data_IF_153710018689
#
_entry.id   IF_153710018689
#
_cell.length_a   1.000
_cell.length_b   1.000
_cell.length_c   1.000
_cell.angle_alpha   90.00
_cell.angle_beta   90.00
_cell.angle_gamma   90.00
#
_symmetry.space_group_name_H-M   'P 1'
#
loop_
_entity.id
_entity.type
_entity.pdbx_description
1 polymer ?
#
# COMPACT_ATOMS: atom_id res chain seq x y z
N UNK A 1 -39.72 -27.39 1.67
CA UNK A 1 -39.43 -28.12 0.62
C UNK A 1 -37.70 -26.76 0.99
N UNK A 2 -36.51 -28.07 0.98
CA UNK A 2 -35.32 -27.13 1.14
C UNK A 2 -35.36 -26.64 -0.48
N UNK A 3 -34.75 -25.18 -0.84
CA UNK A 3 -34.20 -24.91 -2.02
C UNK A 3 -32.38 -25.05 -1.89
N UNK A 4 -32.18 -25.88 -2.93
CA UNK A 4 -30.75 -25.82 -3.04
C UNK A 4 -29.91 -25.42 -3.52
N UNK A 5 -28.63 -24.89 -2.65
CA UNK A 5 -27.44 -23.76 -2.97
C UNK A 5 -27.50 -23.69 -4.87
N UNK A 6 -27.04 -22.98 -5.34
CA UNK A 6 -26.68 -22.75 -6.76
C UNK A 6 -25.67 -23.38 -6.56
N UNK A 7 -25.16 -24.10 -7.42
CA UNK A 7 -24.02 -24.88 -7.66
C UNK A 7 -23.50 -23.82 -9.20
N UNK A 8 -22.54 -23.02 -9.10
CA UNK A 8 -21.93 -22.47 -10.53
C UNK A 8 -20.85 -23.89 -10.91
N UNK A 9 -22.05 -24.61 -11.81
CA UNK A 9 -21.53 -24.94 -12.57
C UNK A 9 -21.72 -25.21 -14.14
N UNK A 10 -20.84 -23.97 -14.82
CA UNK A 10 -20.32 -23.73 -15.97
C UNK A 10 -18.74 -24.02 -16.31
N UNK A 11 -18.27 -25.05 -16.25
CA UNK A 11 -16.75 -25.33 -16.69
C UNK A 11 -16.32 -26.46 -16.30
N UNK A 12 -16.78 -27.77 -17.34
CA UNK A 12 -16.15 -29.06 -17.21
C UNK A 12 -16.20 -29.62 -15.99
N UNK A 13 -16.31 -30.62 -15.48
CA UNK A 13 -16.31 -31.64 -14.91
C UNK A 13 -15.03 -32.27 -15.09
N UNK A 14 -14.13 -32.17 -15.28
CA UNK A 14 -12.50 -32.74 -15.40
C UNK A 14 -11.83 -32.99 -13.93
N UNK A 15 -11.79 -34.25 -13.52
CA UNK A 15 -11.55 -34.49 -12.22
C UNK A 15 -10.07 -33.60 -11.95
N UNK A 16 -9.98 -32.69 -10.84
CA UNK A 16 -8.59 -32.28 -10.38
C UNK A 16 -8.97 -30.76 -10.69
N UNK A 17 -9.41 -30.03 -9.35
CA UNK A 17 -8.66 -28.56 -9.13
C UNK A 17 -9.80 -27.76 -9.70
N UNK A 18 -10.91 -26.77 -8.63
CA UNK A 18 -11.31 -25.29 -9.16
C UNK A 18 -12.07 -24.87 -8.05
N UNK A 19 -12.31 -23.82 -8.53
CA UNK A 19 -13.22 -22.77 -7.54
C UNK A 19 -14.72 -22.92 -6.93
N UNK A 20 -14.92 -22.79 -6.12
CA UNK A 20 -16.74 -23.11 -5.34
C UNK A 20 -16.99 -22.21 -4.99
N UNK A 21 -18.36 -21.38 -4.77
CA UNK A 21 -18.80 -20.81 -4.26
C UNK A 21 -19.77 -21.03 -3.05
N UNK A 22 -19.47 -20.81 -2.13
CA UNK A 22 -20.20 -21.68 0.03
C UNK A 22 -20.82 -19.93 -0.12
N UNK A 23 -21.37 -20.77 1.14
CA UNK A 23 -22.29 -19.34 1.88
C UNK A 23 -21.80 -18.28 2.37
N UNK A 24 -22.18 -17.62 1.94
CA UNK A 24 -22.26 -15.97 2.45
C UNK A 24 -21.03 -15.19 1.77
N UNK A 25 -21.30 -15.72 -0.12
CA UNK A 25 -20.68 -15.03 -1.32
C UNK A 25 -19.31 -15.51 -0.63
N UNK A 26 -18.85 -16.53 -0.31
CA UNK A 26 -17.05 -16.94 -0.14
C UNK A 26 -16.81 -18.23 -1.15
N UNK A 27 -16.02 -17.57 -1.70
CA UNK A 27 -15.00 -18.29 -2.66
C UNK A 27 -13.81 -19.30 -2.75
N UNK A 28 -14.21 -20.12 -2.75
CA UNK A 28 -13.24 -21.31 -1.93
C UNK A 28 -12.26 -22.32 -3.56
N UNK A 29 -10.82 -21.99 -3.73
CA UNK A 29 -10.21 -22.24 -4.49
C UNK A 29 -9.09 -23.24 -5.13
N UNK A 30 -9.02 -24.56 -5.27
CA UNK A 30 -7.85 -24.83 -5.18
C UNK A 30 -6.65 -24.51 -5.66
N UNK A 31 -6.57 -23.91 -6.68
CA UNK A 31 -5.62 -23.07 -7.00
C UNK A 31 -5.13 -21.82 -7.54
N UNK A 32 -4.91 -20.90 -7.15
CA UNK A 32 -4.34 -19.91 -7.93
C UNK A 32 -4.62 -19.43 -9.32
N UNK A 33 -4.26 -20.60 -9.91
CA UNK A 33 -4.87 -20.91 -11.21
C UNK A 33 -6.63 -20.88 -11.82
N UNK A 34 -7.02 -21.72 -10.84
CA UNK A 34 -8.64 -21.69 -10.99
C UNK A 34 -9.21 -20.48 -10.37
N UNK A 35 -8.47 -19.34 -9.63
CA UNK A 35 -8.74 -18.18 -9.46
C UNK A 35 -9.03 -17.42 -10.77
N UNK A 36 -7.59 -17.44 -11.52
CA UNK A 36 -7.90 -16.49 -12.74
C UNK A 36 -8.76 -16.66 -13.92
N UNK A 37 -9.00 -18.30 -14.10
CA UNK A 37 -10.26 -18.71 -14.92
C UNK A 37 -11.63 -18.17 -14.54
N UNK A 38 -11.85 -17.20 -13.52
CA UNK A 38 -12.97 -16.18 -13.13
C UNK A 38 -13.09 -15.23 -13.70
N UNK A 39 -14.61 -15.44 -14.41
CA UNK A 39 -15.12 -13.94 -15.14
C UNK A 39 -15.44 -12.95 -14.27
N UNK A 40 -15.58 -11.36 -14.25
CA UNK A 40 -16.36 -10.52 -14.13
C UNK A 40 -17.38 -10.81 -13.03
N UNK A 41 -18.16 -11.39 -13.79
CA UNK A 41 -19.94 -11.59 -13.28
C UNK A 41 -19.69 -12.48 -12.06
N UNK A 42 -18.45 -13.45 -11.57
CA UNK A 42 -18.41 -14.33 -10.86
C UNK A 42 -17.78 -13.64 -9.68
N UNK A 43 -17.41 -12.97 -9.83
CA UNK A 43 -16.00 -11.97 -8.88
C UNK A 43 -16.81 -10.68 -8.01
N UNK A 44 -17.55 -10.10 -8.56
CA UNK A 44 -17.94 -9.19 -8.76
C UNK A 44 -18.56 -8.70 -7.07
N UNK A 45 -19.62 -9.78 -6.76
CA UNK A 45 -19.94 -9.68 -5.50
C UNK A 45 -19.27 -10.45 -4.33
N UNK A 46 -18.17 -11.41 -4.50
CA UNK A 46 -17.47 -11.87 -3.87
C UNK A 46 -16.63 -11.25 -1.90
N UNK A 47 -17.44 -11.46 -0.89
CA UNK A 47 -16.89 -10.78 -0.16
C UNK A 47 -15.70 -11.63 0.75
N UNK A 48 -15.55 -12.54 0.11
CA UNK A 48 -14.16 -13.75 0.62
C UNK A 48 -13.39 -14.61 -0.25
N UNK A 49 -12.25 -14.46 -0.57
CA UNK A 49 -11.71 -15.56 -1.20
C UNK A 49 -10.78 -16.87 -0.47
N UNK A 50 -10.88 -17.52 -0.94
CA UNK A 50 -9.73 -18.50 0.12
C UNK A 50 -8.99 -19.21 -1.30
N UNK A 51 -7.69 -19.34 -1.54
CA UNK A 51 -7.29 -19.98 -1.93
C UNK A 51 -6.58 -21.28 -1.35
N UNK A 52 -6.10 -22.49 -1.13
CA UNK A 52 -5.51 -23.11 -0.41
C UNK A 52 -4.98 -24.58 -1.66
N UNK A 53 -4.17 -24.19 -1.67
CA UNK A 53 -3.15 -25.33 -3.01
C UNK A 53 -2.86 -26.28 -2.03
N UNK A 54 -3.02 -27.50 -2.49
CA UNK A 54 -3.11 -29.14 -2.50
C UNK A 54 -1.51 -29.19 -2.27
N UNK A 55 -0.52 -28.65 -2.82
CA UNK A 55 0.67 -29.06 -2.53
C UNK A 55 1.60 -27.95 -2.20
N UNK A 56 2.35 -28.37 -1.78
CA UNK A 56 3.59 -27.07 -1.49
C UNK A 56 4.82 -27.58 -2.24
N UNK A 57 4.42 -27.04 -3.47
CA UNK A 57 5.68 -27.58 -4.52
C UNK A 57 6.54 -27.33 -3.99
N UNK A 58 7.32 -27.69 -3.84
CA UNK A 58 9.14 -27.89 -3.94
C UNK A 58 9.44 -27.13 -4.99
N UNK A 59 10.20 -25.86 -4.76
CA UNK A 59 10.40 -24.62 -5.32
C UNK A 59 11.69 -25.35 -6.72
N UNK A 60 11.11 -25.55 -7.65
CA UNK A 60 11.77 -25.89 -8.95
C UNK A 60 12.68 -24.36 -9.19
N UNK A 61 13.69 -24.47 -9.29
CA UNK A 61 14.67 -23.40 -9.25
C UNK A 61 14.27 -22.12 -10.35
N UNK A 62 13.17 -22.37 -11.41
CA UNK A 62 12.85 -22.05 -12.34
C UNK A 62 11.38 -21.57 -12.06
N UNK A 63 11.10 -22.06 -10.77
CA UNK A 63 9.28 -21.56 -11.12
C UNK A 63 8.70 -20.43 -10.55
N UNK A 64 8.72 -19.06 -10.78
CA UNK A 64 8.65 -17.66 -10.75
C UNK A 64 7.13 -17.66 -10.51
N UNK A 65 6.89 -18.02 -9.20
CA UNK A 65 5.60 -18.13 -8.08
C UNK A 65 5.51 -16.50 -7.46
N UNK A 66 4.85 -15.36 -8.37
CA UNK A 66 4.70 -14.40 -8.35
C UNK A 66 3.10 -14.38 -7.80
N UNK A 67 2.57 -13.47 -6.84
CA UNK A 67 1.14 -12.65 -7.33
C UNK A 67 0.91 -11.61 -8.09
N UNK A 68 2.17 -11.75 -9.40
CA UNK A 68 1.85 -10.27 -10.08
C UNK A 68 0.80 -10.46 -11.52
N UNK A 69 0.25 -11.58 -11.63
CA UNK A 69 -0.43 -11.26 -12.81
C UNK A 69 -2.12 -11.97 -11.96
N UNK A 70 -1.98 -11.13 -10.74
CA UNK A 70 -3.72 -11.52 -9.59
C UNK A 70 -3.63 -9.57 -9.51
N UNK A 71 -4.79 -9.26 -10.67
CA UNK A 71 -5.60 -8.31 -10.40
C UNK A 71 -7.30 -8.30 -9.41
N UNK A 72 -6.42 -7.98 -8.15
CA UNK A 72 -7.82 -8.09 -7.02
C UNK A 72 -8.59 -6.70 -7.07
N UNK A 73 -8.88 -6.16 -8.51
CA UNK A 73 -9.18 -4.91 -8.83
C UNK A 73 -10.63 -5.57 -8.93
N UNK A 74 -10.93 -6.60 -9.30
CA UNK A 74 -12.19 -7.15 -10.03
C UNK A 74 -13.04 -7.51 -9.17
N UNK A 75 -12.28 -7.94 -7.97
CA UNK A 75 -12.97 -8.37 -6.57
C UNK A 75 -13.39 -7.01 -6.59
N UNK A 76 -14.26 -5.99 -6.59
CA UNK A 76 -14.38 -4.76 -6.01
C UNK A 76 -15.41 -4.79 -4.55
N UNK A 77 -16.11 -6.36 -3.79
CA UNK A 77 -16.83 -6.20 -2.84
C UNK A 77 -15.80 -6.83 -1.84
N UNK A 78 -14.57 -7.62 -2.02
CA UNK A 78 -13.75 -8.09 -1.07
C UNK A 78 -13.21 -7.82 -0.06
N UNK A 79 -13.59 -8.15 1.32
CA UNK A 79 -13.45 -7.86 2.42
C UNK A 79 -12.15 -9.25 3.45
N UNK A 80 -12.48 -10.20 2.56
CA UNK A 80 -11.11 -11.20 2.86
C UNK A 80 -10.58 -11.70 2.01
N UNK A 81 -9.23 -11.55 1.77
CA UNK A 81 -8.50 -12.29 0.86
C UNK A 81 -7.64 -13.64 2.07
N UNK A 82 -7.67 -14.97 1.29
CA UNK A 82 -6.51 -15.70 2.21
C UNK A 82 -5.71 -16.60 0.95
N UNK A 83 -4.57 -16.36 0.50
CA UNK A 83 -3.96 -17.69 0.05
C UNK A 83 -2.51 -18.46 0.81
N UNK A 84 -3.18 -19.45 1.05
CA UNK A 84 -2.83 -20.55 1.78
C UNK A 84 -2.03 -21.55 1.14
N UNK A 85 -0.65 -22.06 1.52
CA UNK A 85 0.05 -23.04 0.80
C UNK A 85 0.70 -23.07 -0.63
N UNK A 86 0.60 -21.76 -1.18
CA UNK A 86 0.36 -21.60 -2.43
C UNK A 86 1.84 -22.05 -2.89
N UNK A 87 3.09 -21.81 -2.21
CA UNK A 87 4.49 -21.38 -2.55
C UNK A 87 4.92 -20.48 -3.22
N UNK A 88 3.76 -19.48 -2.81
CA UNK A 88 4.11 -17.98 -3.23
C UNK A 88 5.65 -17.22 -2.56
N UNK A 89 6.20 -16.81 -3.46
CA UNK A 89 7.26 -16.37 -3.26
C UNK A 89 7.96 -15.15 -3.31
N UNK A 90 6.93 -14.01 -3.66
CA UNK A 90 6.88 -12.69 -4.07
C UNK A 90 5.28 -12.02 -4.66
N UNK A 91 4.95 -11.04 -4.43
CA UNK A 91 4.09 -9.87 -4.48
C UNK A 91 4.43 -8.97 -5.36
N UNK A 92 3.51 -8.56 -6.21
CA UNK A 92 3.44 -7.06 -7.22
C UNK A 92 3.04 -5.93 -5.99
N UNK A 93 3.94 -4.74 -6.38
CA UNK A 93 3.31 -3.65 -5.82
C UNK A 93 1.69 -3.17 -5.62
N UNK A 94 1.04 -2.72 -5.13
CA UNK A 94 -0.24 -2.09 -4.96
C UNK A 94 -1.25 -3.11 -5.83
N UNK A 95 -1.34 -4.26 -5.61
CA UNK A 95 -1.96 -5.42 -5.86
C UNK A 95 -3.58 -5.35 -5.50
N UNK A 96 -3.45 -4.61 -4.36
CA UNK A 96 -5.02 -3.98 -3.17
C UNK A 96 -5.08 -2.20 -3.65
N UNK A 97 -4.89 -2.15 -4.49
CA UNK A 97 -5.33 -0.79 -4.90
C UNK A 97 -6.76 -0.73 -5.39
N UNK A 98 -7.61 0.04 -4.98
CA UNK A 98 -9.64 -0.36 -5.47
C UNK A 98 -9.74 -0.97 -4.37
N UNK A 99 -9.07 -1.98 -3.98
CA UNK A 99 -9.92 -3.03 -2.95
C UNK A 99 -10.13 -2.32 -1.29
N UNK A 100 -11.31 -1.20 -1.54
CA UNK A 100 -11.18 -0.50 -0.77
C UNK A 100 -11.96 -0.91 0.67
N UNK A 101 -12.76 -2.45 0.67
CA UNK A 101 -13.72 -2.78 1.34
C UNK A 101 -12.66 -3.80 2.56
N UNK A 102 -11.41 -4.21 1.61
CA UNK A 102 -10.29 -4.76 1.89
C UNK A 102 -9.99 -5.13 3.19
N UNK A 103 -10.56 -5.93 4.08
CA UNK A 103 -9.76 -5.47 5.88
C UNK A 103 -9.27 -6.24 6.32
N UNK A 104 -8.88 -8.02 5.66
CA UNK A 104 -7.96 -8.91 6.15
C UNK A 104 -7.33 -9.69 4.90
N UNK A 105 -6.47 -9.83 5.21
CA UNK A 105 -5.33 -10.26 4.44
C UNK A 105 -4.65 -11.56 4.89
N UNK A 106 -4.71 -12.90 4.46
CA UNK A 106 -3.72 -14.06 5.20
C UNK A 106 -2.97 -14.28 3.84
N UNK A 107 -1.84 -14.45 3.91
CA UNK A 107 -0.67 -14.83 3.14
C UNK A 107 0.13 -16.21 3.42
N UNK A 108 -0.40 -16.57 4.95
CA UNK A 108 0.62 -17.43 5.31
C UNK A 108 0.50 -18.97 4.86
N UNK A 109 1.72 -19.96 5.61
CA UNK A 109 2.69 -20.79 4.87
C UNK A 109 2.91 -20.54 3.32
N UNK A 110 3.31 -19.39 2.68
CA UNK A 110 3.95 -19.32 1.46
C UNK A 110 5.35 -19.57 1.60
N UNK A 111 6.04 -18.84 0.55
CA UNK A 111 7.58 -18.65 0.80
C UNK A 111 7.98 -17.57 0.48
N UNK A 112 7.61 -16.73 1.26
CA UNK A 112 7.28 -14.88 1.04
C UNK A 112 8.79 -14.92 2.01
N UNK A 113 10.04 -14.42 1.42
CA UNK A 113 11.24 -13.75 2.13
C UNK A 113 11.07 -12.56 2.59
N UNK A 114 10.56 -11.84 1.17
CA UNK A 114 10.31 -10.07 1.08
C UNK A 114 9.26 -10.01 0.76
N UNK A 115 8.39 -8.83 1.82
CA UNK A 115 7.26 -8.05 1.42
C UNK A 115 7.74 -6.56 1.56
N UNK A 116 7.30 -6.30 0.37
CA UNK A 116 7.09 -4.56 0.23
C UNK A 116 6.26 -3.95 0.42
N UNK A 117 6.25 -2.56 1.15
CA UNK A 117 5.10 -2.15 2.11
C UNK A 117 4.10 -1.98 0.74
N UNK A 118 4.86 -1.07 0.11
CA UNK A 118 3.97 -0.68 -1.70
C UNK A 118 2.72 -2.07 -1.84
N UNK A 119 3.45 -3.47 -1.83
CA UNK A 119 2.41 -4.19 -2.46
C UNK A 119 1.27 -4.69 -1.09
N UNK A 120 0.91 -4.23 -0.34
CA UNK A 120 -0.25 -3.98 1.07
C UNK A 120 -0.73 -2.71 0.98
N UNK A 121 -0.27 -1.62 0.54
CA UNK A 121 -0.38 0.13 0.39
C UNK A 121 -1.65 0.26 -0.19
N UNK A 122 -2.04 1.26 0.02
CA UNK A 122 -3.77 1.73 -0.93
C UNK A 122 -4.67 1.12 -0.62
N UNK A 123 -4.66 -0.09 0.49
CA UNK A 123 -5.87 -1.30 0.98
C UNK A 123 -6.60 -0.23 2.03
N UNK A 124 -7.47 0.81 1.54
CA UNK A 124 -7.91 1.64 2.45
C UNK A 124 -9.00 1.52 4.07
N UNK A 125 -8.81 -0.06 4.22
CA UNK A 125 -9.79 -0.30 5.21
C UNK A 125 -8.88 -1.59 5.46
N UNK A 126 -7.67 -1.95 5.24
CA UNK A 126 -6.94 -3.23 5.82
C UNK A 126 -6.11 -3.23 7.24
N UNK A 127 -7.12 -3.96 7.87
CA UNK A 127 -6.91 -4.08 9.29
C UNK A 127 -5.75 -5.10 9.59
N UNK A 128 -5.77 -6.08 9.21
CA UNK A 128 -4.83 -7.51 9.51
C UNK A 128 -3.98 -8.03 8.36
N UNK A 129 -3.17 -8.39 8.21
CA UNK A 129 -2.10 -9.05 7.66
C UNK A 129 -1.42 -10.07 8.17
N UNK A 130 -1.65 -11.69 7.66
CA UNK A 130 -1.09 -12.71 8.53
C UNK A 130 -0.17 -13.00 7.23
N UNK A 131 1.31 -13.31 8.36
CA UNK A 131 2.88 -14.31 7.40
C UNK A 131 2.86 -15.00 8.16
N UNK A 132 2.88 -16.24 9.03
CA UNK A 132 3.23 -16.81 9.91
C UNK A 132 3.45 -17.76 9.08
N UNK A 133 4.52 -18.45 8.79
CA UNK A 133 4.81 -19.95 8.22
C UNK A 133 5.52 -18.77 6.93
N UNK A 134 5.91 -18.49 6.40
CA UNK A 134 6.47 -17.82 5.54
C UNK A 134 8.04 -17.93 5.97
N UNK A 135 9.10 -17.88 5.01
CA UNK A 135 10.63 -17.60 5.28
C UNK A 135 10.93 -16.56 5.59
N UNK A 136 10.57 -15.30 6.01
CA UNK A 136 10.43 -13.55 6.24
C UNK A 136 12.43 -13.28 6.27
N UNK A 137 12.69 -12.51 5.80
CA UNK A 137 14.16 -12.81 6.07
C UNK A 137 14.60 -11.25 7.15
N UNK A 138 15.32 -11.25 7.68
CA UNK A 138 15.53 -10.62 8.91
C UNK A 138 16.55 -9.33 8.37
N UNK A 139 15.81 -8.81 7.68
CA UNK A 139 16.77 -7.23 6.84
C UNK A 139 16.27 -6.46 6.71
N UNK A 140 16.68 -5.37 6.25
CA UNK A 140 16.23 -3.81 6.29
C UNK A 140 14.59 -3.83 5.21
N UNK A 141 14.67 -4.79 4.17
CA UNK A 141 13.69 -5.12 3.06
C UNK A 141 12.34 -5.16 3.83
N UNK A 142 11.98 -5.85 4.75
CA UNK A 142 10.88 -6.39 5.69
C UNK A 142 10.96 -5.30 7.12
N UNK A 143 11.86 -4.14 7.34
CA UNK A 143 11.85 -3.68 8.46
C UNK A 143 10.63 -2.84 8.62
N UNK A 144 9.75 -2.47 8.02
CA UNK A 144 8.39 -1.47 7.74
C UNK A 144 7.71 -2.60 8.04
N UNK A 145 8.00 -4.17 8.68
CA UNK A 145 6.64 -5.08 9.19
C UNK A 145 6.51 -5.22 10.43
N UNK A 146 7.79 -4.29 11.34
CA UNK A 146 7.60 -4.19 12.91
C UNK A 146 7.64 -2.42 13.18
N UNK A 147 8.78 -1.76 12.31
CA UNK A 147 8.68 -0.48 12.60
C UNK A 147 7.59 1.02 12.61
N UNK A 148 7.20 1.11 13.51
CA UNK A 148 6.20 1.73 13.72
C UNK A 148 7.25 3.25 13.51
N UNK A 149 6.91 3.91 12.16
CA UNK A 149 7.11 5.02 12.14
C UNK A 149 6.64 6.13 12.89
N UNK A 150 6.90 7.09 13.53
CA UNK A 150 5.66 8.55 14.36
C UNK A 150 6.44 9.53 14.03
N UNK A 151 5.56 10.43 13.64
CA UNK A 151 6.09 11.74 13.40
C UNK A 151 6.10 12.25 14.80
N UNK A 152 6.51 13.31 15.16
CA UNK A 152 6.53 14.38 16.46
C UNK A 152 5.31 14.28 16.65
N UNK A 153 4.25 14.90 15.86
CA UNK A 153 3.11 15.45 15.66
C UNK A 153 1.66 14.20 15.79
N UNK A 154 2.45 13.03 15.45
CA UNK A 154 1.41 11.81 16.23
C UNK A 154 0.65 11.26 14.69
N UNK A 155 1.44 11.82 13.46
CA UNK A 155 1.02 11.21 12.12
C UNK A 155 1.63 9.75 11.86
N UNK A 156 0.55 9.16 11.05
CA UNK A 156 1.51 7.46 11.49
C UNK A 156 1.39 7.35 10.05
N UNK A 157 2.29 6.60 9.36
CA UNK A 157 2.74 6.41 7.92
C UNK A 157 1.54 5.26 7.44
N UNK A 158 1.07 4.44 8.54
CA UNK A 158 -0.32 3.52 8.37
C UNK A 158 -1.30 3.98 7.83
N UNK A 159 -1.67 5.34 8.24
CA UNK A 159 -2.81 5.69 7.87
C UNK A 159 -2.40 6.24 6.68
N UNK A 160 -1.42 7.53 5.94
CA UNK A 160 -1.09 8.17 5.34
C UNK A 160 -0.57 7.08 4.10
N UNK A 161 -0.26 6.22 4.03
CA UNK A 161 -0.09 4.89 2.91
C UNK A 161 -1.00 3.80 3.11
N UNK A 162 -1.73 4.28 3.84
CA UNK A 162 -3.32 3.11 3.83
C UNK A 162 -2.75 1.74 4.09
N UNK A 163 -1.85 1.20 4.71
CA UNK A 163 -0.79 0.29 5.32
C UNK A 163 -1.90 -0.78 6.54
N UNK A 164 -1.61 -2.40 6.69
CA UNK A 164 -2.42 -3.19 8.28
C UNK A 164 -1.82 -2.62 9.20
N UNK A 165 -2.74 -2.41 10.30
CA UNK A 165 -2.72 -1.83 11.14
C UNK A 165 -2.19 -2.89 12.29
N UNK A 166 -2.71 -4.47 12.05
CA UNK A 166 -2.07 -5.58 12.54
C UNK A 166 -0.82 -6.43 11.73
N UNK A 167 -0.08 -6.76 12.30
CA UNK A 167 1.11 -7.60 11.03
C UNK A 167 0.94 -8.66 12.17
N UNK A 168 0.62 -10.34 11.70
CA UNK A 168 1.28 -11.16 12.66
C UNK A 168 2.03 -12.32 11.51
N UNK A 169 3.22 -12.23 12.30
CA UNK A 169 4.62 -13.11 11.89
C UNK A 169 4.55 -14.13 12.97
N UNK A 170 6.10 -15.07 12.64
CA UNK A 170 6.03 -16.01 13.23
C UNK A 170 7.52 -15.60 14.58
N UNK A 171 7.05 -16.47 15.82
CA UNK A 171 7.99 -15.85 16.81
C UNK A 171 9.39 -15.67 16.70
N UNK A 172 9.99 -16.29 15.49
CA UNK A 172 11.56 -15.56 14.79
C UNK A 172 11.39 -14.67 14.17
N UNK A 173 10.11 -14.42 13.60
CA UNK A 173 10.66 -12.83 12.63
C UNK A 173 10.41 -11.99 13.79
N UNK A 174 9.52 -11.73 14.69
CA UNK A 174 9.01 -10.97 15.59
C UNK A 174 10.65 -10.48 16.66
N UNK A 175 11.48 -11.43 16.64
CA UNK A 175 12.34 -11.44 17.19
C UNK A 175 13.52 -10.53 16.52
N UNK A 176 13.84 -10.31 15.33
CA UNK A 176 14.54 -9.75 14.20
C UNK A 176 14.58 -8.53 14.75
N UNK A 177 16.01 -7.97 14.76
CA UNK A 177 16.72 -6.99 14.80
C UNK A 177 17.30 -6.23 13.62
N UNK A 178 16.74 -4.94 13.57
CA UNK A 178 17.38 -4.35 11.97
C UNK A 178 18.30 -3.31 12.09
N UNK A 179 19.61 -3.44 12.14
CA UNK A 179 20.73 -2.81 13.20
C UNK A 179 21.74 -1.61 12.03
N UNK A 180 21.97 -2.49 10.80
CA UNK A 180 22.57 -1.93 9.77
C UNK A 180 21.49 -1.28 8.57
N UNK A 181 20.54 -0.89 8.83
CA UNK A 181 19.76 -0.16 7.70
C UNK A 181 20.05 1.04 8.17
N UNK A 182 20.39 1.42 6.70
CA UNK A 182 19.96 3.01 6.16
C UNK A 182 18.96 3.41 6.29
N UNK A 183 19.33 4.80 7.07
CA UNK A 183 18.55 5.70 7.97
C UNK A 183 18.15 6.53 6.52
N UNK A 184 16.62 6.82 6.11
CA UNK A 184 15.74 7.59 5.62
C UNK A 184 15.03 8.45 6.05
N UNK A 185 14.98 10.09 5.62
CA UNK A 185 13.63 10.63 6.03
C UNK A 185 13.63 11.61 4.82
N UNK A 186 12.03 11.78 4.52
CA UNK A 186 12.03 13.00 3.29
C UNK A 186 11.43 14.10 4.72
N UNK A 187 12.20 14.80 4.45
CA UNK A 187 11.65 16.25 5.20
C UNK A 187 11.50 17.45 4.37
N UNK A 188 10.38 18.61 4.92
CA UNK A 188 10.18 19.63 4.34
C UNK A 188 11.58 20.12 4.40
N UNK A 189 11.61 21.39 3.67
CA UNK A 189 12.91 22.34 3.82
C UNK A 189 11.99 23.54 4.86
N UNK A 190 11.24 24.01 4.61
CA UNK A 190 9.91 24.80 5.85
C UNK A 190 8.52 23.93 5.81
N UNK A 191 8.67 23.68 7.21
CA UNK A 191 7.58 23.05 7.72
C UNK A 191 6.42 23.65 8.19
N UNK A 192 6.25 24.76 8.03
CA UNK A 192 5.16 25.92 8.18
C UNK A 192 5.65 27.29 7.24
N UNK A 193 4.43 27.19 6.13
CA UNK A 193 5.11 28.33 5.38
C UNK A 193 3.84 29.22 5.11
N UNK A 194 4.16 30.93 6.08
CA UNK A 194 3.40 31.88 6.38
C UNK A 194 2.92 32.38 4.87
N UNK A 195 1.75 32.40 4.29
CA UNK A 195 1.41 32.56 2.50
C UNK A 195 0.22 33.83 2.57
N UNK A 196 0.86 34.65 1.87
CA UNK A 196 -0.47 35.55 1.58
C UNK A 196 -0.98 35.30 0.38
N UNK A 197 -2.59 35.75 0.63
CA UNK A 197 -3.44 35.51 -1.10
C UNK A 197 -2.45 36.16 -1.53
N UNK A 198 -2.80 35.85 -3.11
CA UNK A 198 -1.92 36.13 -4.43
C UNK A 198 -0.86 35.78 -4.51
N UNK A 199 0.24 35.59 -3.22
CA UNK A 199 1.16 35.22 -3.57
C UNK A 199 1.85 34.21 -4.28
N UNK A 200 2.87 33.99 -4.56
CA UNK A 200 3.40 32.78 -4.69
C UNK A 200 4.73 32.11 -3.66
N UNK A 201 4.61 30.82 -3.66
CA UNK A 201 5.10 30.22 -2.70
C UNK A 201 5.57 28.53 -3.25
N UNK A 202 6.44 28.25 -2.33
CA UNK A 202 7.22 26.92 -2.94
C UNK A 202 7.51 25.98 -1.70
N UNK A 203 6.90 24.72 -2.14
CA UNK A 203 6.88 23.86 -0.83
C UNK A 203 7.93 22.49 -1.72
N UNK A 204 8.87 22.56 -0.64
CA UNK A 204 9.98 21.79 -0.76
C UNK A 204 9.49 20.28 0.18
N UNK A 205 9.66 19.26 -0.41
CA UNK A 205 10.79 18.50 0.77
C UNK A 205 11.56 17.74 -0.04
N UNK A 206 13.18 17.10 0.53
CA UNK A 206 14.28 16.93 0.42
C UNK A 206 14.52 15.38 1.12
N UNK A 207 14.78 14.38 0.18
CA UNK A 207 14.80 12.98 1.08
C UNK A 207 16.73 12.90 1.11
N UNK A 208 16.59 12.93 2.63
CA UNK A 208 18.03 12.77 3.54
C UNK A 208 18.68 11.46 3.40
N UNK A 209 19.54 11.06 3.79
CA UNK A 209 20.56 9.66 3.58
C UNK A 209 20.22 8.89 2.91
N UNK A 210 20.44 7.59 2.88
CA UNK A 210 20.50 6.87 1.69
C UNK A 210 19.39 5.63 1.69
N UNK A 211 18.83 6.22 0.81
CA UNK A 211 17.37 4.83 0.48
C UNK A 211 17.55 3.99 -0.74
N UNK A 212 17.06 3.12 -0.25
CA UNK A 212 16.79 2.28 -1.66
C UNK A 212 15.63 2.52 -2.95
N UNK A 213 15.94 3.58 -3.62
CA UNK A 213 14.52 3.99 -4.62
C UNK A 213 14.32 2.60 -5.56
N UNK A 214 13.35 2.19 -5.09
CA UNK A 214 12.79 0.90 -5.98
C UNK A 214 11.34 1.18 -7.57
N UNK A 215 11.67 1.24 -8.43
CA UNK A 215 11.05 1.42 -9.20
C UNK A 215 9.39 1.31 -8.72
N UNK A 216 8.24 2.25 -9.21
CA UNK A 216 7.04 2.57 -8.75
C UNK A 216 6.08 2.79 -10.07
N UNK A 217 4.54 2.23 -10.04
CA UNK A 217 3.85 2.67 -10.68
C UNK A 217 3.36 4.13 -10.57
N UNK A 218 3.69 4.54 -9.39
CA UNK A 218 3.45 5.63 -9.06
C UNK A 218 4.81 6.52 -9.44
N UNK A 219 4.96 8.00 -9.68
CA UNK A 219 5.75 9.00 -9.47
C UNK A 219 6.51 8.48 -8.02
N UNK A 220 8.00 8.81 -8.14
CA UNK A 220 8.95 8.82 -6.82
C UNK A 220 8.26 8.93 -5.35
N UNK A 221 7.75 10.04 -5.69
CA UNK A 221 7.22 11.12 -4.80
C UNK A 221 5.72 12.18 -5.41
N UNK A 222 4.81 12.30 -4.13
CA UNK A 222 3.51 12.61 -4.27
C UNK A 222 3.11 13.57 -3.47
N UNK A 223 2.96 14.62 -4.15
CA UNK A 223 2.20 15.90 -3.07
C UNK A 223 0.41 15.51 -2.97
N UNK A 224 0.04 15.78 -1.43
CA UNK A 224 -0.91 15.16 -0.96
C UNK A 224 -1.69 16.04 -0.33
N UNK A 225 -2.72 16.95 -0.43
CA UNK A 225 -3.01 18.33 0.22
C UNK A 225 -4.45 18.03 0.76
N UNK A 226 -4.84 18.30 2.21
CA UNK A 226 -5.97 18.21 2.87
C UNK A 226 -7.00 18.35 2.42
N UNK A 227 -7.65 19.73 1.86
CA UNK A 227 -8.25 20.46 1.17
C UNK A 227 -8.67 20.85 -0.12
N UNK A 228 -8.25 19.83 -1.35
CA UNK A 228 -8.56 20.33 -2.76
C UNK A 228 -8.18 19.05 -3.25
N UNK A 229 -9.03 18.35 -4.06
CA UNK A 229 -8.62 17.83 -5.16
C UNK A 229 -7.99 18.14 -6.80
N UNK A 230 -7.93 19.32 -6.83
CA UNK A 230 -7.50 20.32 -7.57
C UNK A 230 -6.69 21.75 -7.44
N UNK A 231 -5.21 21.50 -7.53
CA UNK A 231 -4.55 22.60 -6.91
C UNK A 231 -3.77 23.36 -8.29
N UNK A 232 -3.70 24.57 -8.46
CA UNK A 232 -3.11 25.24 -9.67
C UNK A 232 -1.13 25.28 -8.76
N UNK A 233 -0.45 24.22 -9.62
CA UNK A 233 0.49 24.06 -9.52
C UNK A 233 1.16 24.27 -10.91
N UNK A 234 2.01 25.45 -10.95
CA UNK A 234 2.27 26.19 -11.73
C UNK A 234 4.07 25.90 -12.87
N UNK A 235 4.28 24.64 -11.76
CA UNK A 235 6.04 24.04 -11.57
C UNK A 235 6.00 22.54 -10.83
N UNK A 236 5.90 21.87 -11.18
CA UNK A 236 6.07 20.69 -10.09
C UNK A 236 7.77 19.82 -11.16
N UNK A 237 8.85 20.27 -9.52
CA UNK A 237 10.05 19.67 -10.02
C UNK A 237 10.50 18.52 -9.29
N UNK A 238 10.73 17.51 -9.88
CA UNK A 238 11.09 16.06 -9.48
C UNK A 238 12.06 15.44 -10.04
N UNK A 239 13.37 15.39 -8.58
CA UNK A 239 14.43 14.69 -9.04
C UNK A 239 14.35 13.57 -8.11
N UNK A 240 15.57 12.72 -8.44
CA UNK A 240 15.73 11.58 -6.97
C UNK A 240 15.75 11.72 -5.50
N UNK A 241 16.01 12.90 -5.12
CA UNK A 241 16.55 13.43 -3.71
C UNK A 241 15.19 14.47 -3.06
N UNK A 242 14.62 15.51 -4.06
CA UNK A 242 13.69 16.44 -4.15
C UNK A 242 12.64 16.28 -4.99
N UNK A 243 11.49 17.16 -4.17
CA UNK A 243 10.36 17.34 -4.56
C UNK A 243 10.00 18.63 -4.82
N UNK A 244 10.05 19.51 -5.57
CA UNK A 244 9.10 21.11 -5.35
C UNK A 244 8.17 20.88 -6.06
N UNK A 245 7.51 22.22 -5.20
CA UNK A 245 5.92 22.51 -6.65
C UNK A 245 5.51 24.30 -5.86
N UNK A 246 6.06 24.57 -7.17
CA UNK A 246 5.36 26.57 -7.14
C UNK A 246 4.15 26.41 -7.11
N UNK A 247 3.58 26.92 -6.28
CA UNK A 247 1.88 27.61 -6.17
C UNK A 247 2.00 29.29 -6.34
N UNK A 248 1.34 29.47 -7.63
CA UNK A 248 0.88 30.95 -8.62
C UNK A 248 0.07 31.46 -7.36
N UNK A 249 -0.36 32.49 -7.32
CA UNK A 249 -1.51 33.14 -6.64
C UNK A 249 -2.45 32.38 -5.63
N UNK A 250 -1.60 32.26 -4.90
CA UNK A 250 -2.39 31.35 -3.11
C UNK A 250 -3.62 32.01 -2.72
N UNK A 251 -4.57 30.85 -2.95
CA UNK A 251 -5.47 31.12 -2.46
C UNK A 251 -5.81 30.62 -1.01
N UNK A 252 -7.28 30.35 -0.22
CA UNK A 252 -7.77 29.58 1.10
C UNK A 252 -7.63 27.86 0.35
N UNK A 253 -7.88 27.55 -0.52
CA UNK A 253 -7.67 26.00 -0.75
C UNK A 253 -6.56 25.51 -0.33
N UNK A 254 -5.43 26.53 -0.61
CA UNK A 254 -3.78 25.88 -0.46
C UNK A 254 -3.48 25.79 1.06
N UNK A 255 -4.46 26.48 2.11
CA UNK A 255 -4.29 26.77 3.40
C UNK A 255 -4.65 24.88 3.79
N UNK A 256 -3.29 24.88 5.25
CA UNK A 256 -3.55 23.54 5.62
C UNK A 256 -2.63 22.51 5.63
N UNK A 257 -3.19 21.64 5.79
CA UNK A 257 -1.43 20.63 5.37
C UNK A 257 -1.36 20.05 4.10
N UNK A 258 -0.13 19.87 3.90
CA UNK A 258 0.84 19.46 2.78
C UNK A 258 1.28 18.49 3.02
N UNK A 259 0.97 17.76 2.24
CA UNK A 259 1.90 16.17 2.66
C UNK A 259 2.83 16.13 1.41
N UNK A 260 3.73 15.61 2.09
CA UNK A 260 4.93 15.15 0.44
C UNK A 260 5.24 13.72 1.40
N UNK A 261 4.75 12.67 0.38
CA UNK A 261 5.02 11.41 0.34
C UNK A 261 6.18 10.65 -0.80
N UNK A 262 6.96 9.39 -0.02
CA UNK A 262 7.96 9.02 -1.15
C UNK A 262 6.86 7.26 -1.68
N UNK A 263 7.07 7.00 -3.32
CA UNK A 263 6.18 5.84 -2.85
C UNK A 263 7.58 4.65 -3.60
N UNK A 264 8.74 5.11 -3.79
CA UNK A 264 9.82 4.16 -4.38
C UNK A 264 10.63 4.14 -3.25
N UNK A 265 10.42 4.60 -2.20
CA UNK A 265 11.21 4.38 -0.71
C UNK A 265 10.93 3.36 -0.21
N UNK A 266 12.27 2.57 0.20
CA UNK A 266 12.31 1.51 1.02
C UNK A 266 11.30 1.43 2.54
N UNK A 267 10.66 2.38 2.29
CA UNK A 267 10.21 2.91 3.71
C UNK A 267 9.32 3.63 3.76
N UNK A 268 7.83 3.98 4.15
CA UNK A 268 6.82 4.53 3.68
C UNK A 268 7.50 6.35 4.48
N UNK A 269 8.35 6.46 3.52
CA UNK A 269 8.22 8.01 4.48
C UNK A 269 7.63 9.01 3.76
N UNK A 270 7.42 9.90 4.92
CA UNK A 270 6.46 11.32 3.99
C UNK A 270 7.02 12.69 5.04
N UNK A 271 6.97 13.59 4.77
CA UNK A 271 7.28 15.15 4.98
C UNK A 271 5.78 16.01 5.31
N UNK A 272 5.25 16.68 6.14
CA UNK A 272 4.02 17.75 6.47
C UNK A 272 5.13 19.00 6.63
N UNK A 273 4.06 19.66 5.46
CA UNK A 273 3.82 21.41 5.37
C UNK A 273 3.05 21.70 5.82
N UNK A 274 2.77 23.00 6.70
CA UNK A 274 1.67 23.71 7.20
C UNK A 274 1.47 25.10 6.37
N UNK A 275 0.71 25.22 5.70
CA UNK A 275 1.02 26.61 5.05
C UNK A 275 -0.41 27.27 5.89
N UNK A 276 -0.18 28.35 6.15
CA UNK A 276 -0.85 29.40 6.94
C UNK A 276 -0.96 30.97 5.96
N UNK A 277 -2.56 31.31 6.81
CA UNK A 277 -2.63 32.40 6.15
C UNK A 277 -2.10 33.21 6.98
N UNK A 278 -1.18 34.76 6.02
CA UNK A 278 -0.75 35.45 6.80
C UNK A 278 -1.11 36.55 6.25
N UNK A 279 -1.99 37.80 7.41
CA UNK A 279 -2.43 38.60 7.64
C UNK A 279 -1.62 39.54 8.10
N UNK A 280 -1.05 41.13 7.40
CA UNK A 280 0.06 41.79 8.17
C UNK A 280 -1.65 42.94 8.86
N UNK A 281 -1.77 42.73 10.06
CA UNK A 281 -2.74 43.97 10.21
C UNK A 281 -2.24 44.93 11.13
N UNK A 282 -1.20 45.31 10.92
CA UNK A 282 -0.20 46.60 11.31
C UNK A 282 0.81 46.86 10.68
N UNK A 283 1.57 47.46 10.01
CA UNK A 283 2.87 47.99 9.38
C UNK A 283 3.37 46.96 9.20
N UNK A 284 3.55 45.70 8.22
CA UNK A 284 5.05 45.18 8.18
C UNK A 284 6.17 46.06 6.87
N UNK A 285 6.73 47.17 8.44
CA UNK A 285 7.63 48.08 7.61
C UNK A 285 8.89 47.44 7.26
N UNK A 286 9.37 47.27 5.68
CA UNK A 286 10.59 47.34 5.36
C UNK A 286 11.64 48.05 5.86
N UNK A 287 12.57 47.16 6.55
CA UNK A 287 13.92 47.59 6.49
C UNK A 287 14.44 46.97 5.61
#
# INVERSE_FOLDING_TARGET
>A
MRTNPHILTTGVDRGGGGCALRSNSQLICSSLDDLLSLTDAEVTNVLSVRVECSKKVTPNVDDDRRIALFSFHRFTSLRRLSVLNCSLAEIEKFIFESNDMLEWVDLSNNLLGVLRWQSVALARSLLTLVLNGNPLECDCRNEWLKRDLFDENGWHPRELFHLPIRIVTDRQFSKCTFNDCQIASLQPFEAIIDAQLGASIELICDLFGTDELSPSKYATFEWVYANSSYIQTSATHINNRSLSVRIENVTSNEMGIVICKCWSCRMPLFGIIQVRSFSCYYSCSSD
#
